data_IF_408803426606
#
_entry.id   IF_408803426606
#
_cell.length_a   1.000
_cell.length_b   1.000
_cell.length_c   1.000
_cell.angle_alpha   90.00
_cell.angle_beta   90.00
_cell.angle_gamma   90.00
#
_symmetry.space_group_name_H-M   'P 1'
#
loop_
_entity.id
_entity.type
_entity.pdbx_description
1 polymer ?
#
# COMPACT_ATOMS: atom_id res chain seq x y z
N UNK A 1 21.84 20.43 1.11
CA UNK A 1 21.18 19.08 0.84
C UNK A 1 20.17 19.17 0.81
N UNK A 2 19.00 18.92 1.01
CA UNK A 2 17.34 19.18 0.99
C UNK A 2 16.79 18.31 2.02
N UNK A 3 16.60 18.78 3.02
CA UNK A 3 16.18 17.90 4.44
C UNK A 3 15.07 17.61 4.95
N UNK A 4 14.11 18.91 3.91
CA UNK A 4 12.87 18.58 4.47
C UNK A 4 12.28 17.64 4.03
N UNK A 5 11.14 16.69 4.77
CA UNK A 5 10.41 15.51 4.02
C UNK A 5 8.52 15.63 3.74
N UNK A 6 7.88 15.45 2.57
CA UNK A 6 6.76 15.77 2.73
C UNK A 6 5.96 14.51 2.43
N UNK A 7 5.28 14.26 3.07
CA UNK A 7 4.15 13.10 3.39
C UNK A 7 3.23 13.31 2.67
N UNK A 8 2.56 12.49 1.73
CA UNK A 8 1.66 12.91 0.52
C UNK A 8 0.13 12.01 1.03
N UNK A 9 -0.54 12.70 0.66
CA UNK A 9 -2.29 12.08 0.89
C UNK A 9 -1.96 11.83 2.29
N UNK A 10 -1.67 12.71 3.46
CA UNK A 10 -1.33 12.30 4.67
C UNK A 10 -2.61 11.94 5.71
N UNK A 11 -3.86 12.47 5.58
CA UNK A 11 -5.25 12.13 5.95
C UNK A 11 -5.59 12.01 7.80
N UNK A 12 -5.44 11.08 7.79
CA UNK A 12 -5.55 10.58 9.49
C UNK A 12 -4.44 10.13 10.17
N UNK A 13 -3.02 9.99 8.85
CA UNK A 13 -2.05 9.57 9.75
C UNK A 13 -1.10 10.02 10.61
N UNK A 14 -1.49 10.81 11.52
CA UNK A 14 -0.94 11.79 12.43
C UNK A 14 0.12 11.30 13.14
N UNK A 15 0.08 10.04 13.87
CA UNK A 15 1.30 9.48 14.41
C UNK A 15 2.58 8.79 13.52
N UNK A 16 2.22 8.86 12.51
CA UNK A 16 3.33 8.79 11.08
C UNK A 16 4.18 9.81 10.87
N UNK A 17 3.27 11.22 10.79
CA UNK A 17 3.74 12.50 10.92
C UNK A 17 4.49 12.97 12.07
N UNK A 18 3.96 12.58 13.07
CA UNK A 18 5.17 12.88 14.21
C UNK A 18 6.26 11.41 14.67
N UNK A 19 5.96 10.68 14.27
CA UNK A 19 7.48 9.94 14.08
C UNK A 19 8.41 10.33 12.98
N UNK A 20 7.71 11.01 12.39
CA UNK A 20 9.04 11.74 10.91
C UNK A 20 9.48 13.03 11.59
N UNK A 21 8.59 13.62 12.46
CA UNK A 21 9.34 14.84 12.56
C UNK A 21 10.13 14.50 13.71
N UNK A 22 9.84 13.41 15.00
CA UNK A 22 10.75 12.87 15.88
C UNK A 22 12.08 12.63 15.46
N UNK A 23 12.03 11.63 14.22
CA UNK A 23 13.70 10.73 13.97
C UNK A 23 14.16 11.69 13.14
N UNK A 24 13.94 12.76 12.22
CA UNK A 24 14.00 13.65 11.62
C UNK A 24 15.08 14.65 12.18
N UNK A 25 14.69 15.02 13.46
CA UNK A 25 14.94 15.95 14.27
C UNK A 25 16.25 15.65 14.72
N UNK A 26 16.15 14.23 15.20
CA UNK A 26 17.78 13.70 15.49
C UNK A 26 18.73 13.78 14.69
N UNK A 27 18.62 13.94 13.58
CA UNK A 27 19.83 14.28 12.78
C UNK A 27 19.77 15.68 12.08
N UNK A 28 18.66 16.04 11.68
CA UNK A 28 18.57 17.62 11.38
C UNK A 28 17.59 18.81 11.81
N UNK A 29 17.84 18.99 13.07
CA UNK A 29 17.26 19.95 14.01
C UNK A 29 16.42 20.66 13.35
N UNK A 30 16.79 21.64 12.48
CA UNK A 30 15.86 22.10 11.20
C UNK A 30 14.80 22.28 10.37
N UNK A 31 15.19 21.09 10.36
CA UNK A 31 14.69 20.25 8.74
C UNK A 31 13.13 19.77 9.63
N UNK A 32 12.03 20.15 8.44
CA UNK A 32 10.65 20.04 8.90
C UNK A 32 9.90 18.99 7.76
N UNK A 33 8.94 18.43 8.53
CA UNK A 33 7.68 17.55 7.83
C UNK A 33 6.64 18.01 7.38
N UNK A 34 6.35 18.60 6.51
CA UNK A 34 5.17 18.97 5.52
C UNK A 34 4.38 17.57 4.80
N UNK A 35 3.14 18.24 4.73
CA UNK A 35 1.85 17.20 4.36
C UNK A 35 1.49 17.42 2.75
N UNK A 36 0.66 17.07 2.24
CA UNK A 36 -0.30 17.59 1.66
C UNK A 36 -1.93 16.77 1.49
N UNK A 37 -2.68 17.15 1.14
CA UNK A 37 -3.96 16.69 1.24
C UNK A 37 -4.80 17.57 0.37
N UNK A 38 -5.62 16.66 -0.67
CA UNK A 38 -7.36 17.50 -1.28
C UNK A 38 -7.84 18.03 -0.52
N UNK A 39 -7.93 17.81 0.93
CA UNK A 39 -8.73 18.66 1.53
C UNK A 39 -7.84 18.93 2.67
N UNK A 40 -6.99 19.56 2.99
CA UNK A 40 -6.13 20.09 4.06
C UNK A 40 -6.88 20.11 5.61
N UNK A 41 -7.98 20.79 5.30
CA UNK A 41 -8.54 20.84 6.40
C UNK A 41 -9.26 19.81 6.53
N UNK A 42 -9.89 18.86 6.16
CA UNK A 42 -10.22 17.65 6.71
C UNK A 42 -9.17 16.34 7.24
N UNK A 43 -8.06 16.96 6.96
CA UNK A 43 -6.55 16.06 7.62
C UNK A 43 -5.95 16.50 8.78
N UNK A 44 -6.02 15.56 9.94
CA UNK A 44 -5.74 15.52 11.23
C UNK A 44 -3.99 15.95 11.08
N UNK A 45 -3.40 14.32 10.05
CA UNK A 45 -2.09 14.82 10.08
C UNK A 45 -1.36 16.50 9.65
N UNK A 46 -2.17 17.07 8.62
CA UNK A 46 -2.00 18.01 8.36
C UNK A 46 -1.88 18.97 9.39
N UNK A 47 -2.42 19.35 10.38
CA UNK A 47 -2.53 20.14 11.74
C UNK A 47 -1.24 19.57 12.60
N UNK A 48 -1.38 18.87 12.44
CA UNK A 48 0.07 18.24 13.33
C UNK A 48 1.54 18.23 12.71
N UNK A 49 1.17 18.62 11.33
CA UNK A 49 2.85 18.89 10.54
C UNK A 49 3.30 20.23 10.58
N UNK A 50 4.69 20.65 10.07
CA UNK A 50 5.38 21.71 10.23
C UNK A 50 4.42 23.02 8.66
N UNK A 51 3.37 22.30 7.98
CA UNK A 51 2.79 22.67 6.76
C UNK A 51 2.03 21.57 6.23
N UNK A 52 1.11 21.85 5.50
CA UNK A 52 0.09 21.01 4.89
C UNK A 52 -0.54 21.81 3.66
N UNK A 53 -0.44 21.58 2.33
CA UNK A 53 -0.74 21.89 1.50
C UNK A 53 -1.60 21.23 0.63
N UNK A 54 -2.78 22.02 -0.05
CA UNK A 54 -3.77 21.42 -1.00
C UNK A 54 -2.93 21.65 -2.43
N UNK A 55 -3.14 20.11 -2.57
CA UNK A 55 -2.66 19.53 -3.80
C UNK A 55 -4.14 18.85 -4.70
N UNK A 56 -4.17 18.68 -6.11
CA UNK A 56 -5.48 18.20 -6.70
C UNK A 56 -5.15 16.38 -6.79
N UNK A 57 -6.20 15.79 -7.17
CA UNK A 57 -6.45 14.84 -7.08
C UNK A 57 -5.36 13.89 -7.80
N UNK A 58 -4.53 12.81 -7.55
CA UNK A 58 -4.00 12.35 -8.05
C UNK A 58 -3.84 11.70 -9.54
N UNK A 59 -5.06 11.81 -9.91
CA UNK A 59 -5.32 11.38 -11.44
C UNK A 59 -5.68 12.94 -12.60
N UNK A 60 -5.10 13.73 -12.17
CA UNK A 60 -5.20 15.36 -12.65
C UNK A 60 -3.51 15.87 -12.94
N UNK A 61 -3.76 15.95 -14.32
CA UNK A 61 -2.32 15.91 -15.12
C UNK A 61 -1.52 16.94 -14.38
N UNK A 62 -1.66 17.94 -13.83
CA UNK A 62 -1.45 18.67 -12.98
C UNK A 62 -0.68 18.67 -11.57
N UNK A 63 -0.93 17.04 -11.09
CA UNK A 63 -0.54 16.62 -9.64
C UNK A 63 1.26 16.81 -9.34
N UNK A 64 1.34 16.14 -10.44
CA UNK A 64 2.90 15.98 -10.36
C UNK A 64 3.54 17.47 -10.65
N UNK A 65 3.68 18.48 -11.04
CA UNK A 65 3.99 19.27 -11.49
C UNK A 65 3.76 20.04 -10.28
N UNK A 66 2.80 20.80 -9.57
CA UNK A 66 2.65 20.57 -8.15
C UNK A 66 3.20 20.50 -7.23
N UNK A 67 3.34 19.00 -7.69
CA UNK A 67 4.13 18.41 -5.94
C UNK A 67 6.14 19.30 -6.29
N UNK A 68 6.47 19.24 -7.39
CA UNK A 68 7.39 19.50 -8.38
C UNK A 68 7.93 20.72 -7.37
N UNK A 69 6.72 21.62 -7.62
CA UNK A 69 6.85 23.28 -7.45
C UNK A 69 6.88 23.62 -5.67
N UNK A 70 6.18 22.51 -4.97
CA UNK A 70 6.40 22.04 -3.73
C UNK A 70 7.48 21.49 -3.40
N UNK A 71 8.11 20.49 -3.86
CA UNK A 71 9.70 20.34 -3.33
C UNK A 71 10.20 21.25 -3.76
N UNK A 72 10.66 22.01 -4.67
CA UNK A 72 11.39 23.29 -4.94
C UNK A 72 10.97 24.43 -4.14
N UNK A 73 10.13 25.12 -3.59
CA UNK A 73 9.63 25.81 -2.32
C UNK A 73 10.15 25.58 -1.37
N UNK A 74 9.83 24.14 -0.94
CA UNK A 74 9.87 23.99 0.75
C UNK A 74 11.24 22.74 0.84
N UNK A 75 12.13 23.17 -0.09
CA UNK A 75 13.31 22.42 -0.15
C UNK A 75 13.07 20.76 0.62
N UNK A 76 12.07 20.38 -0.03
CA UNK A 76 12.11 18.75 0.00
C UNK A 76 13.04 17.92 -0.48
N UNK A 77 13.65 16.89 0.40
CA UNK A 77 14.70 15.94 0.24
C UNK A 77 14.18 14.64 -0.29
N UNK A 78 12.78 14.38 0.28
CA UNK A 78 12.44 12.77 0.39
C UNK A 78 10.98 13.16 0.37
N UNK A 79 9.84 12.13 -0.52
CA UNK A 79 8.70 11.77 -0.43
C UNK A 79 8.04 10.77 0.05
N UNK A 80 7.04 10.60 1.06
CA UNK A 80 6.00 9.33 1.38
C UNK A 80 5.31 9.58 1.08
N UNK A 81 4.46 8.56 -0.06
CA UNK A 81 3.80 8.39 -0.38
C UNK A 81 2.33 7.74 0.71
N UNK A 82 1.55 7.98 0.91
CA UNK A 82 0.63 6.87 2.22
C UNK A 82 -0.78 6.40 1.03
N UNK A 83 -1.17 6.47 -0.21
CA UNK A 83 -1.41 5.59 -0.43
C UNK A 83 -1.64 5.19 -1.85
N UNK A 84 -1.99 3.60 -1.89
CA UNK A 84 -1.31 2.81 -3.08
C UNK A 84 -2.14 3.94 -4.52
N UNK A 85 -2.93 4.51 -4.71
CA UNK A 85 -3.40 5.44 -5.87
C UNK A 85 -2.14 6.38 -6.63
N UNK A 86 -1.56 6.57 -5.47
CA UNK A 86 0.01 7.94 -6.10
C UNK A 86 0.89 6.48 -6.65
N UNK A 87 1.09 5.52 -5.92
CA UNK A 87 2.19 4.62 -6.09
C UNK A 87 2.36 4.91 -7.66
N UNK A 88 1.42 4.34 -8.82
CA UNK A 88 2.14 4.48 -9.90
C UNK A 88 2.26 5.51 -10.78
N UNK A 89 1.62 6.70 -10.38
CA UNK A 89 2.07 7.88 -10.95
C UNK A 89 3.04 8.70 -10.43
N UNK A 90 3.86 8.22 -9.42
CA UNK A 90 4.83 8.78 -8.74
C UNK A 90 5.97 7.80 -9.29
N UNK A 91 6.02 6.56 -9.55
CA UNK A 91 6.94 5.62 -10.31
C UNK A 91 7.46 6.15 -11.44
N UNK A 92 6.09 5.94 -12.74
CA UNK A 92 6.16 6.61 -13.78
C UNK A 92 6.76 8.28 -14.17
N UNK A 93 7.04 9.17 -12.83
CA UNK A 93 7.85 10.15 -12.86
C UNK A 93 8.92 10.34 -12.66
N UNK A 94 9.39 9.06 -11.56
CA UNK A 94 10.12 9.12 -10.80
C UNK A 94 11.60 10.04 -11.46
N UNK A 95 11.99 9.96 -12.25
CA UNK A 95 13.10 10.49 -12.74
C UNK A 95 12.61 12.24 -12.70
N UNK A 96 12.06 12.76 -12.78
CA UNK A 96 11.68 14.23 -12.59
C UNK A 96 11.96 14.55 -11.47
N UNK A 97 11.86 13.57 -10.26
CA UNK A 97 12.17 13.73 -9.11
C UNK A 97 13.95 13.43 -8.72
N UNK A 98 14.44 12.48 -9.37
CA UNK A 98 15.59 12.55 -9.30
C UNK A 98 16.56 13.54 -9.75
N UNK A 99 16.09 13.81 -10.85
CA UNK A 99 16.83 15.11 -11.57
C UNK A 99 16.96 16.00 -10.15
N UNK A 100 15.88 16.44 -9.62
CA UNK A 100 15.61 17.39 -8.50
C UNK A 100 16.93 17.15 -7.00
N UNK A 101 17.31 15.36 -7.13
CA UNK A 101 18.04 14.92 -5.63
C UNK A 101 17.08 14.77 -4.69
N UNK A 102 15.92 14.68 -5.28
CA UNK A 102 14.38 14.39 -4.52
C UNK A 102 14.35 12.42 -4.26
N UNK A 103 14.13 11.98 -2.92
CA UNK A 103 13.81 10.74 -3.09
C UNK A 103 12.53 10.71 -2.83
N UNK A 104 11.94 9.81 -4.04
CA UNK A 104 10.09 9.53 -3.41
C UNK A 104 10.79 7.81 -3.07
N UNK A 105 9.69 7.35 -1.41
CA UNK A 105 9.99 6.13 -1.02
C UNK A 105 9.26 4.96 -1.40
N UNK A 106 9.38 4.86 -3.17
CA UNK A 106 8.82 3.92 -3.27
C UNK A 106 9.22 2.92 -4.29
N UNK A 107 8.43 1.34 -4.33
CA UNK A 107 9.48 0.48 -5.14
C UNK A 107 9.53 0.89 -6.33
N UNK A 108 9.79 0.45 -7.59
CA UNK A 108 10.27 0.17 -9.12
C UNK A 108 8.57 0.37 -9.83
N UNK A 109 8.59 0.68 -10.76
CA UNK A 109 7.29 0.80 -11.56
C UNK A 109 6.32 -0.71 -11.88
N UNK A 110 7.83 -1.50 -12.26
CA UNK A 110 7.21 -2.91 -12.39
C UNK A 110 6.50 -3.54 -11.36
N UNK A 111 7.36 -3.47 -10.25
CA UNK A 111 6.96 -4.12 -8.59
C UNK A 111 5.61 -3.83 -8.69
N UNK A 112 5.17 -2.68 -8.46
CA UNK A 112 4.13 -1.43 -8.12
C UNK A 112 3.17 -2.12 -9.07
N UNK A 113 3.02 -2.50 -10.34
CA UNK A 113 2.03 -2.91 -11.37
C UNK A 113 2.23 -4.22 -11.26
N UNK A 114 2.58 -5.16 -10.47
CA UNK A 114 2.53 -6.28 -10.33
C UNK A 114 1.72 -6.31 -9.23
N UNK A 115 1.48 -5.63 -8.71
CA UNK A 115 0.75 -5.88 -7.16
C UNK A 115 -0.30 -4.93 -7.57
N UNK A 116 -0.63 -4.30 -8.07
CA UNK A 116 -1.81 -3.49 -9.05
C UNK A 116 -2.64 -4.61 -9.44
N UNK A 117 -2.20 -5.77 -10.01
CA UNK A 117 -3.23 -6.95 -10.71
C UNK A 117 -2.80 -8.11 -9.45
N UNK A 118 -4.30 -8.36 -8.67
CA UNK A 118 -4.18 -9.68 -8.03
C UNK A 118 -3.73 -10.65 -8.85
N UNK A 119 -3.66 -10.66 -9.89
CA UNK A 119 -3.03 -12.18 -10.75
C UNK A 119 -2.04 -12.53 -10.85
N UNK A 120 -1.20 -11.48 -11.42
CA UNK A 120 0.41 -11.25 -10.98
C UNK A 120 0.76 -11.11 -9.61
N UNK A 121 -0.03 -10.52 -8.16
CA UNK A 121 0.61 -10.59 -7.19
C UNK A 121 0.72 -12.56 -6.35
N UNK A 122 -0.72 -12.66 -6.88
CA UNK A 122 -0.70 -14.65 -7.04
C UNK A 122 0.40 -15.20 -7.71
N UNK A 123 0.78 -15.12 -8.87
CA UNK A 123 2.21 -15.96 -9.28
C UNK A 123 3.44 -15.13 -8.62
N UNK A 124 3.64 -14.24 -8.63
CA UNK A 124 4.20 -13.72 -7.49
C UNK A 124 4.87 -14.32 -6.95
N UNK A 125 3.99 -14.66 -5.55
CA UNK A 125 3.58 -15.64 -4.52
C UNK A 125 4.38 -16.74 -4.65
N UNK A 126 3.47 -17.05 -5.68
CA UNK A 126 3.84 -18.60 -6.06
C UNK A 126 5.54 -19.40 -6.31
N UNK A 127 5.98 -18.22 -7.27
CA UNK A 127 7.09 -17.81 -7.33
C UNK A 127 8.19 -18.19 -6.34
N UNK A 128 7.99 -17.31 -5.10
CA UNK A 128 8.25 -17.19 -3.87
C UNK A 128 8.26 -18.36 -2.60
N UNK A 129 7.29 -19.29 -3.66
CA UNK A 129 7.05 -20.41 -2.10
C UNK A 129 5.75 -19.83 -1.38
N UNK A 130 4.97 -18.88 -1.45
CA UNK A 130 3.87 -18.61 -0.93
C UNK A 130 2.77 -18.82 -0.92
N UNK A 131 2.22 -19.66 -0.28
CA UNK A 131 0.74 -19.78 -0.30
C UNK A 131 -0.42 -18.98 -1.30
N UNK A 132 -1.09 -19.19 -1.67
CA UNK A 132 -1.86 -18.00 -2.56
C UNK A 132 -3.29 -19.18 -2.31
N UNK A 133 -5.04 -18.40 -2.25
CA UNK A 133 -5.75 -19.04 -2.27
C UNK A 133 -5.89 -20.31 -3.72
N UNK A 134 -6.44 -20.83 -4.21
CA UNK A 134 -6.38 -21.82 -5.02
C UNK A 134 -7.42 -20.99 -5.92
N UNK A 135 -7.19 -20.85 -7.61
CA UNK A 135 -7.92 -20.38 -7.92
C UNK A 135 -9.36 -21.45 -8.80
N UNK A 136 -10.38 -20.58 -8.96
CA UNK A 136 -11.52 -21.53 -9.24
C UNK A 136 -12.04 -21.27 -10.46
N UNK A 137 -12.84 -22.26 -11.21
CA UNK A 137 -13.28 -21.77 -12.66
C UNK A 137 -14.90 -22.08 -12.06
N UNK A 138 -15.59 -20.67 -12.62
CA UNK A 138 -16.60 -20.75 -12.01
C UNK A 138 -17.64 -20.68 -13.24
N UNK A 139 -17.28 -22.07 -14.14
CA UNK A 139 -17.98 -22.80 -14.75
C UNK A 139 -17.90 -24.43 -14.14
N UNK A 140 -16.94 -24.39 -13.74
CA UNK A 140 -17.05 -25.77 -12.75
C UNK A 140 -16.86 -25.41 -11.52
N UNK A 141 -17.51 -24.92 -10.52
CA UNK A 141 -17.15 -24.58 -9.56
C UNK A 141 -17.77 -25.48 -8.10
N UNK A 142 -15.99 -25.35 -7.36
CA UNK A 142 -16.30 -25.41 -6.30
C UNK A 142 -16.39 -24.82 -5.30
N UNK A 143 -17.78 -25.25 -4.31
CA UNK A 143 -17.92 -24.37 -3.15
C UNK A 143 -17.74 -24.60 -1.86
N UNK A 144 -17.77 -23.73 -0.64
CA UNK A 144 -17.68 -22.17 -0.79
C UNK A 144 -16.50 -21.91 -2.03
N UNK A 145 -16.67 -20.56 -2.75
CA UNK A 145 -15.90 -19.94 -3.73
C UNK A 145 -15.99 -18.17 -3.21
N UNK A 146 -15.11 -17.73 -3.66
CA UNK A 146 -14.82 -16.53 -3.02
C UNK A 146 -14.17 -15.44 -4.69
N UNK A 147 -15.41 -14.20 -4.92
CA UNK A 147 -14.78 -13.70 -6.13
C UNK A 147 -14.65 -12.10 -5.45
N UNK A 148 -13.47 -11.75 -6.05
CA UNK A 148 -13.23 -10.03 -6.11
C UNK A 148 -12.56 -9.31 -7.47
N UNK A 149 -12.56 -8.13 -7.89
CA UNK A 149 -11.76 -8.15 -9.15
C UNK A 149 -10.48 -7.65 -8.55
N UNK A 150 -9.95 -8.10 -9.79
CA UNK A 150 -8.50 -8.51 -10.19
C UNK A 150 -7.80 -7.25 -9.72
N UNK A 151 -8.21 -5.99 -10.15
CA UNK A 151 -7.23 -4.14 -9.91
C UNK A 151 -8.50 -3.81 -8.67
N UNK A 152 -9.06 -4.82 -7.71
CA UNK A 152 -10.42 -3.54 -7.29
C UNK A 152 -9.37 -3.05 -5.41
N UNK A 153 -9.97 -2.26 -5.35
CA UNK A 153 -9.45 -1.97 -3.75
C UNK A 153 -11.13 -1.59 -3.02
N UNK A 154 -10.44 -1.24 -1.43
CA UNK A 154 -11.57 -0.52 -0.71
C UNK A 154 -12.19 -1.60 -0.38
N UNK A 155 -12.25 -2.76 -0.32
CA UNK A 155 -13.04 -4.04 -0.16
C UNK A 155 -14.40 -4.07 -1.07
N UNK A 156 -14.36 -3.36 -2.25
CA UNK A 156 -15.88 -3.37 -3.36
C UNK A 156 -15.92 -4.28 -4.09
N UNK A 157 -17.05 -5.33 -4.77
CA UNK A 157 -17.56 -6.14 -5.42
C UNK A 157 -16.85 -7.10 -5.19
N UNK A 158 -16.86 -7.73 -3.31
CA UNK A 158 -16.54 -9.11 -3.18
C UNK A 158 -17.64 -9.84 -2.84
N UNK A 159 -17.45 -11.09 -3.11
CA UNK A 159 -18.73 -12.11 -3.19
C UNK A 159 -18.24 -13.30 -2.72
N UNK A 160 -19.11 -14.00 -1.47
CA UNK A 160 -18.74 -15.48 -1.10
C UNK A 160 -20.07 -15.46 -1.88
N UNK A 161 -19.99 -17.05 -2.74
CA UNK A 161 -20.59 -17.78 -3.96
C UNK A 161 -20.46 -19.15 -2.71
N UNK A 162 -21.83 -19.10 -2.18
CA UNK A 162 -21.49 -21.23 -1.15
C UNK A 162 -22.72 -22.00 -1.66
N UNK A 163 -23.30 -21.89 -3.24
CA UNK A 163 -23.85 -22.72 -4.08
C UNK A 163 -24.00 -22.09 -5.19
N UNK A 164 -24.84 -22.48 -6.02
CA UNK A 164 -24.89 -22.30 -7.09
C UNK A 164 -25.86 -21.27 -7.15
N UNK A 165 -27.22 -20.92 -6.94
CA UNK A 165 -28.24 -19.88 -6.91
C UNK A 165 -27.27 -18.87 -6.74
N UNK A 166 -26.24 -18.63 -5.98
CA UNK A 166 -25.71 -17.17 -5.91
C UNK A 166 -24.52 -17.26 -6.74
N UNK A 167 -24.69 -17.85 -7.38
CA UNK A 167 -23.86 -17.40 -9.03
C UNK A 167 -24.65 -16.98 -10.16
N UNK A 168 -24.93 -15.38 -9.70
CA UNK A 168 -25.65 -14.83 -10.63
C UNK A 168 -25.08 -14.45 -12.08
N UNK A 169 -25.79 -14.03 -12.67
CA UNK A 169 -25.42 -13.79 -14.27
C UNK A 169 -24.63 -12.61 -14.14
N UNK A 170 -25.00 -11.70 -13.27
CA UNK A 170 -24.17 -10.51 -12.89
C UNK A 170 -22.71 -10.65 -12.54
N UNK A 171 -22.39 -11.47 -11.61
CA UNK A 171 -21.17 -12.10 -11.34
C UNK A 171 -20.46 -13.11 -12.35
N UNK A 172 -21.07 -13.82 -12.74
CA UNK A 172 -20.32 -14.93 -14.45
C UNK A 172 -20.25 -14.18 -15.63
N UNK A 173 -20.95 -12.77 -15.70
CA UNK A 173 -20.17 -11.77 -16.97
C UNK A 173 -19.33 -10.47 -16.33
N UNK A 174 -19.17 -10.60 -15.22
CA UNK A 174 -18.68 -9.17 -14.77
C UNK A 174 -17.03 -9.76 -15.17
N UNK A 175 -16.55 -8.52 -15.72
CA UNK A 175 -14.70 -8.62 -16.81
C UNK A 175 -14.15 -8.97 -16.02
N UNK A 176 -13.87 -8.11 -14.04
CA UNK A 176 -13.11 -8.02 -13.76
C UNK A 176 -13.15 -9.12 -12.33
N UNK A 177 -13.68 -9.97 -12.43
CA UNK A 177 -13.75 -11.02 -11.11
C UNK A 177 -13.08 -12.06 -11.86
N UNK A 178 -12.00 -12.57 -10.47
CA UNK A 178 -11.49 -14.17 -10.17
C UNK A 178 -11.89 -14.30 -9.26
N UNK A 179 -11.90 -15.87 -9.86
CA UNK A 179 -12.53 -17.02 -8.39
C UNK A 179 -11.52 -17.62 -7.80
N UNK A 180 -11.89 -18.06 -6.55
CA UNK A 180 -10.87 -18.57 -5.72
C UNK A 180 -11.55 -19.16 -4.40
N UNK A 181 -10.84 -20.13 -3.95
CA UNK A 181 -11.19 -20.93 -2.91
C UNK A 181 -11.67 -19.74 -1.92
N UNK A 182 -12.55 -19.88 -0.90
CA UNK A 182 -13.09 -19.44 0.00
C UNK A 182 -12.28 -19.33 1.69
N UNK A 183 -11.50 -18.87 2.66
CA UNK A 183 -10.84 -18.99 3.49
C UNK A 183 -11.45 -18.65 4.52
N UNK A 184 -12.18 -19.34 5.09
CA UNK A 184 -13.30 -18.80 6.54
C UNK A 184 -12.65 -18.25 7.75
N UNK A 185 -13.19 -17.15 8.42
CA UNK A 185 -12.68 -16.57 8.96
C UNK A 185 -12.76 -17.28 10.47
N UNK A 186 -13.37 -18.05 10.46
CA UNK A 186 -14.08 -18.64 12.05
C UNK A 186 -12.79 -20.14 11.54
N UNK A 187 -11.92 -20.10 10.89
CA UNK A 187 -11.19 -21.01 10.89
C UNK A 187 -9.26 -20.75 10.84
N UNK A 188 -9.48 -19.56 10.62
CA UNK A 188 -8.23 -18.89 10.08
C UNK A 188 -8.27 -17.50 10.91
N UNK A 189 -6.88 -16.89 11.34
CA UNK A 189 -6.94 -15.82 11.92
C UNK A 189 -6.38 -14.95 10.53
N UNK A 190 -6.56 -13.94 10.08
CA UNK A 190 -6.22 -12.51 9.24
C UNK A 190 -5.03 -11.88 9.73
N UNK A 191 -3.97 -11.58 9.12
CA UNK A 191 -3.27 -10.80 9.57
C UNK A 191 -2.88 -9.59 8.31
N UNK A 192 -2.50 -8.53 8.68
CA UNK A 192 -2.04 -7.26 7.86
C UNK A 192 -0.30 -7.55 8.54
N UNK A 193 0.84 -7.38 7.30
CA UNK A 193 2.19 -7.54 7.35
C UNK A 193 2.76 -5.95 6.64
N UNK A 194 3.35 -5.65 7.72
CA UNK A 194 3.97 -4.58 7.20
C UNK A 194 5.62 -4.81 7.50
N UNK A 195 6.28 -4.71 5.87
CA UNK A 195 7.26 -5.01 5.50
C UNK A 195 8.04 -3.97 5.22
N UNK A 196 9.21 -3.24 5.82
CA UNK A 196 10.37 -2.15 5.32
C UNK A 196 11.26 -2.94 4.74
N UNK A 197 11.71 -2.15 3.56
CA UNK A 197 12.95 -2.54 2.53
C UNK A 197 13.51 -1.52 2.24
N UNK A 198 14.97 -1.58 2.60
CA UNK A 198 16.26 -0.87 2.49
C UNK A 198 16.36 -0.41 0.92
N UNK A 199 17.77 0.39 1.16
CA UNK A 199 18.00 0.60 -0.39
C UNK A 199 18.38 -0.42 -0.99
N UNK A 200 18.96 -1.16 0.14
CA UNK A 200 19.77 -2.39 -0.77
C UNK A 200 18.84 -3.45 -1.37
N UNK A 201 17.61 -3.07 -1.43
CA UNK A 201 16.20 -4.07 -1.36
C UNK A 201 16.08 -5.21 -0.61
N UNK A 202 17.16 -5.32 0.33
CA UNK A 202 16.46 -6.42 1.63
C UNK A 202 15.76 -5.81 2.65
N UNK A 203 14.63 -6.54 3.00
CA UNK A 203 14.06 -6.52 4.45
C UNK A 203 15.11 -6.01 5.70
N UNK A 204 13.72 -5.13 6.31
CA UNK A 204 14.49 -4.54 7.68
C UNK A 204 13.74 -4.93 8.72
N UNK A 205 12.57 -4.54 8.68
CA UNK A 205 11.45 -5.17 9.59
C UNK A 205 10.63 -5.97 8.97
N UNK A 206 9.61 -6.76 9.77
CA UNK A 206 8.53 -7.34 9.53
C UNK A 206 7.61 -7.56 10.53
N UNK A 207 6.58 -6.82 10.24
CA UNK A 207 5.51 -6.97 11.43
C UNK A 207 4.35 -7.18 11.71
N UNK A 208 3.86 -8.20 11.47
CA UNK A 208 2.10 -8.62 11.40
C UNK A 208 1.74 -8.20 12.63
N UNK A 209 0.03 -7.54 12.12
CA UNK A 209 -0.76 -7.29 12.88
C UNK A 209 -2.23 -8.02 12.53
N UNK A 210 -2.74 -8.82 13.79
CA UNK A 210 -3.71 -9.67 13.56
C UNK A 210 -5.01 -8.76 13.66
N UNK A 211 -5.80 -9.09 12.60
CA UNK A 211 -7.06 -8.48 12.15
C UNK A 211 -8.13 -8.43 12.91
N UNK A 212 -8.31 -7.75 13.96
CA UNK A 212 -9.36 -7.91 14.93
C UNK A 212 -10.58 -7.30 14.47
N UNK A 213 -10.88 -5.85 13.92
CA UNK A 213 -11.80 -5.35 13.42
C UNK A 213 -11.57 -4.75 12.03
N UNK A 214 -12.68 -4.86 11.57
CA UNK A 214 -11.85 -4.41 10.02
C UNK A 214 -13.36 -3.16 9.66
N UNK A 215 -13.00 -2.19 9.41
CA UNK A 215 -14.35 -1.28 8.72
C UNK A 215 -13.59 -0.67 7.04
N UNK A 216 -14.71 -0.91 6.26
CA UNK A 216 -13.86 -0.23 4.45
C UNK A 216 -12.54 -1.26 4.54
N UNK A 217 -12.59 -2.25 4.83
CA UNK A 217 -11.37 -3.13 4.13
C UNK A 217 -9.85 -2.55 5.11
N UNK A 218 -9.74 -1.37 6.25
CA UNK A 218 -8.83 -0.88 6.89
C UNK A 218 -9.21 -1.94 8.46
N UNK A 219 -7.57 -1.64 8.87
CA UNK A 219 -8.03 -2.33 10.31
C UNK A 219 -8.36 -1.33 10.95
N UNK A 220 -9.38 -1.42 12.25
CA UNK A 220 -10.25 -0.58 13.32
C UNK A 220 -9.58 -0.71 14.59
N UNK A 221 -9.79 -2.02 14.57
CA UNK A 221 -8.92 -2.82 16.05
C UNK A 221 -7.87 -3.73 15.77
N UNK A 222 -6.62 -4.04 15.82
CA UNK A 222 -5.50 -4.70 15.69
C UNK A 222 -4.44 -4.84 16.58
N UNK A 223 -3.71 -6.05 16.63
CA UNK A 223 -2.77 -6.39 17.68
C UNK A 223 -1.29 -6.93 16.78
N UNK A 224 -0.40 -6.09 16.91
CA UNK A 224 1.02 -6.67 16.67
C UNK A 224 1.63 -7.90 17.49
N UNK A 225 1.48 -8.66 16.91
CA UNK A 225 2.29 -10.31 17.19
C UNK A 225 3.07 -10.25 16.38
N UNK A 226 4.52 -10.56 17.50
CA UNK A 226 5.77 -11.74 16.93
C UNK A 226 5.76 -12.94 16.76
N UNK A 227 4.92 -13.55 15.49
CA UNK A 227 4.91 -14.88 15.13
C UNK A 227 5.81 -15.72 13.77
N UNK A 228 5.37 -16.57 13.20
CA UNK A 228 5.84 -17.79 12.70
C UNK A 228 6.18 -16.88 11.23
N UNK A 229 4.89 -16.09 11.04
CA UNK A 229 5.26 -15.42 9.81
C UNK A 229 6.30 -14.57 9.85
N UNK A 230 6.59 -14.07 11.02
CA UNK A 230 8.53 -13.21 10.21
C UNK A 230 9.29 -13.93 9.89
N UNK A 231 9.39 -15.53 10.53
CA UNK A 231 10.44 -16.02 9.63
C UNK A 231 10.28 -16.79 8.49
N UNK A 232 8.35 -17.37 8.11
CA UNK A 232 8.17 -17.69 7.46
C UNK A 232 8.63 -16.35 5.85
N UNK A 233 8.29 -14.96 6.14
CA UNK A 233 8.08 -14.26 4.75
C UNK A 233 9.48 -13.83 4.62
N UNK A 234 10.54 -13.84 6.10
CA UNK A 234 11.59 -13.10 5.98
C UNK A 234 12.58 -14.28 5.20
N UNK A 235 12.24 -15.86 5.26
CA UNK A 235 13.20 -16.96 4.60
C UNK A 235 12.67 -16.75 2.79
N UNK A 236 11.39 -16.45 2.45
CA UNK A 236 11.09 -16.02 1.31
C UNK A 236 11.11 -14.86 0.42
N UNK A 237 11.17 -13.87 1.42
CA UNK A 237 11.09 -12.31 0.45
C UNK A 237 12.37 -11.56 0.91
N UNK A 238 13.17 -12.31 1.82
CA UNK A 238 14.29 -11.58 2.14
C UNK A 238 15.08 -9.98 1.25
N UNK A 239 15.22 -10.49 -0.04
CA UNK A 239 15.58 -9.77 -1.21
C UNK A 239 14.64 -9.83 -2.01
N UNK A 240 13.88 -8.49 -2.31
CA UNK A 240 13.08 -8.44 -3.93
C UNK A 240 13.57 -6.97 -4.35
N UNK A 241 14.12 -7.79 -5.65
CA UNK A 241 14.61 -6.42 -6.65
C UNK A 241 13.67 -5.61 -6.60
N UNK A 242 14.14 -4.33 -7.01
CA UNK A 242 13.25 -3.23 -7.46
C UNK A 242 12.00 -2.67 -6.15
N UNK A 243 12.32 -2.96 -4.96
CA UNK A 243 11.59 -3.16 -3.40
C UNK A 243 12.08 -2.08 -2.74
N UNK A 244 11.56 -1.28 -2.39
CA UNK A 244 11.89 -0.10 -1.23
C UNK A 244 10.44 0.18 -0.42
N UNK A 245 11.04 0.68 0.62
CA UNK A 245 10.30 1.78 1.40
C UNK A 245 9.25 0.39 2.62
N UNK A 246 8.19 0.86 2.57
CA UNK A 246 7.09 -0.13 3.52
C UNK A 246 6.03 -0.15 2.50
N UNK A 247 6.21 -2.04 2.30
CA UNK A 247 5.05 -2.73 1.36
C UNK A 247 3.66 -3.53 2.51
N UNK A 248 2.98 -4.08 2.43
CA UNK A 248 1.86 -4.18 3.23
C UNK A 248 1.26 -5.79 2.66
N UNK A 249 1.61 -7.20 3.12
CA UNK A 249 0.72 -7.96 2.83
C UNK A 249 -0.32 -8.36 3.59
N UNK A 250 -1.45 -9.22 3.01
CA UNK A 250 -2.74 -9.66 3.63
C UNK A 250 -2.99 -10.75 3.28
#
# INVERSE_FOLDING_TARGET
MNTNILITSAGKRVVLTRMFQKELKKRFPEAKVYTTDMNPHMAPAGIESDGCFQVPRVTEDNYIEILLSLCDKYQIGMIIPTIDTELQVLSSNIQLFNERNIVVSISSSDFISCCRDKRNTSRFFEEHQIRVPKARDKHHPIFPMFAKPYDGSLSKDLFVIRNNNELTVEILTHPKLIFMEYIDKSEYKEFTVDMYYGKDNRVKSIVPRERIEIRAGEINKGITRKNYLVQYLKERLEYLQGVRGCICIQ
#
